data_IF_435486166463
#
_entry.id   IF_435486166463
#
_cell.length_a   1.000
_cell.length_b   1.000
_cell.length_c   1.000
_cell.angle_alpha   90.00
_cell.angle_beta   90.00
_cell.angle_gamma   90.00
#
_symmetry.space_group_name_H-M   'P 1'
#
loop_
_entity.id
_entity.type
_entity.pdbx_description
1 polymer ?
#
# COMPACT_ATOMS: atom_id res chain seq x y z
N UNK A 1 -47.16 -16.97 -0.19
CA UNK A 1 -45.95 -17.02 -0.90
C UNK A 1 -45.00 -15.44 -0.56
N UNK A 2 -45.80 -14.07 -0.35
CA UNK A 2 -45.10 -12.87 -0.42
C UNK A 2 -43.73 -12.51 0.77
N UNK A 3 -43.67 -14.01 1.89
CA UNK A 3 -42.73 -13.61 3.04
C UNK A 3 -41.10 -14.65 2.75
N UNK A 4 -41.32 -14.79 1.96
CA UNK A 4 -39.63 -15.36 1.31
C UNK A 4 -38.87 -14.53 0.93
N UNK A 5 -39.47 -13.98 -0.31
CA UNK A 5 -39.14 -12.79 -1.31
C UNK A 5 -38.23 -11.67 -0.49
N UNK A 6 -38.97 -11.39 1.06
CA UNK A 6 -37.99 -10.44 1.55
C UNK A 6 -36.58 -10.77 2.04
N UNK A 7 -36.60 -12.31 2.13
CA UNK A 7 -35.31 -12.63 2.87
C UNK A 7 -34.62 -13.09 1.69
N UNK A 8 -34.38 -13.72 0.21
CA UNK A 8 -33.83 -13.86 -0.67
C UNK A 8 -33.72 -12.48 -0.98
N UNK A 9 -33.88 -11.39 -0.94
CA UNK A 9 -33.37 -9.88 -0.91
C UNK A 9 -32.38 -9.37 -0.36
N UNK A 10 -32.89 -9.86 1.17
CA UNK A 10 -31.89 -9.50 2.16
C UNK A 10 -30.20 -10.19 1.93
N UNK A 11 -30.32 -11.35 1.46
CA UNK A 11 -29.28 -12.37 1.23
C UNK A 11 -28.05 -11.88 -0.14
N UNK A 12 -29.19 -11.43 -1.09
CA UNK A 12 -28.31 -10.23 -2.54
C UNK A 12 -27.50 -9.43 -1.60
N UNK A 13 -27.92 -8.88 -0.92
CA UNK A 13 -26.93 -7.72 0.02
C UNK A 13 -25.61 -7.75 0.47
N UNK A 14 -25.34 -9.12 0.86
CA UNK A 14 -23.91 -9.54 1.56
C UNK A 14 -23.28 -9.49 0.21
N UNK A 15 -22.81 -8.18 -0.25
CA UNK A 15 -21.70 -8.37 -1.29
C UNK A 15 -20.24 -8.17 -0.73
N UNK A 16 -19.51 -8.88 -0.63
CA UNK A 16 -18.08 -8.76 -0.11
C UNK A 16 -17.20 -8.20 -0.47
N UNK A 17 -16.89 -6.86 -0.47
CA UNK A 17 -15.42 -6.07 -1.17
C UNK A 17 -14.51 -6.58 -0.35
N UNK A 18 -13.53 -6.52 -2.08
CA UNK A 18 -12.33 -6.68 -2.29
C UNK A 18 -11.40 -5.42 -1.52
N UNK A 19 -10.69 -5.16 -0.77
CA UNK A 19 -10.04 -3.52 -0.46
C UNK A 19 -8.89 -4.14 0.05
N UNK A 20 -8.31 -3.24 -0.83
CA UNK A 20 -6.40 -3.23 -0.08
C UNK A 20 -6.48 -3.25 1.02
N UNK A 21 -5.16 -4.05 1.86
CA UNK A 21 -4.96 -4.27 3.06
C UNK A 21 -3.40 -3.77 3.27
N UNK A 22 -3.23 -2.76 4.24
CA UNK A 22 -1.77 -1.86 3.91
C UNK A 22 -1.90 -1.39 4.87
N UNK A 23 -0.13 -1.10 5.65
CA UNK A 23 -0.44 -0.59 6.80
C UNK A 23 0.75 0.16 6.26
N UNK A 24 1.24 1.37 6.71
CA UNK A 24 2.16 2.18 6.77
C UNK A 24 2.36 3.02 7.87
N UNK A 25 4.28 2.72 8.18
CA UNK A 25 4.73 3.79 9.76
C UNK A 25 5.92 3.66 9.59
N UNK A 26 6.11 4.95 10.10
CA UNK A 26 7.34 5.44 9.73
C UNK A 26 7.88 5.97 11.43
N UNK A 27 9.24 6.04 11.14
CA UNK A 27 10.45 6.54 11.85
C UNK A 27 11.33 7.92 11.44
N UNK A 28 11.73 8.87 12.23
CA UNK A 28 12.65 9.95 12.12
C UNK A 28 13.55 9.94 12.33
N UNK A 29 14.84 10.19 11.83
CA UNK A 29 16.13 9.83 12.18
C UNK A 29 17.01 11.27 12.33
N UNK A 30 17.60 11.55 13.28
CA UNK A 30 18.63 12.71 12.70
C UNK A 30 19.94 12.28 12.97
N UNK A 31 20.66 12.83 11.43
CA UNK A 31 21.95 12.43 11.54
C UNK A 31 22.66 13.94 11.29
N UNK A 32 24.04 14.37 11.64
CA UNK A 32 24.82 15.39 11.47
C UNK A 32 24.73 16.20 9.92
N UNK A 33 24.05 14.71 9.21
CA UNK A 33 24.35 15.53 7.44
C UNK A 33 22.50 15.67 7.18
N UNK A 34 21.76 15.83 8.52
CA UNK A 34 20.25 16.02 7.98
C UNK A 34 19.45 15.10 8.53
N UNK A 35 18.09 15.42 8.82
CA UNK A 35 16.68 14.29 9.49
C UNK A 35 16.49 13.40 7.97
N UNK A 36 16.28 12.01 7.64
CA UNK A 36 15.64 11.58 7.30
C UNK A 36 14.29 10.55 7.86
N UNK A 37 13.66 10.33 6.87
CA UNK A 37 12.37 9.26 7.78
C UNK A 37 12.79 7.77 6.72
N UNK A 38 12.34 6.84 7.46
CA UNK A 38 12.18 5.19 7.62
C UNK A 38 10.82 5.15 7.26
N UNK A 39 10.30 4.92 5.95
CA UNK A 39 9.07 4.48 5.76
C UNK A 39 9.01 2.59 5.37
N UNK A 40 8.33 2.59 6.76
CA UNK A 40 7.66 0.81 6.60
C UNK A 40 6.73 1.07 5.79
N UNK A 41 6.16 0.04 5.04
CA UNK A 41 5.32 -0.63 4.07
C UNK A 41 4.93 -1.77 4.53
N UNK A 42 3.49 -2.23 4.67
CA UNK A 42 3.51 -3.87 4.63
C UNK A 42 2.09 -4.01 3.93
N UNK A 43 2.17 -4.79 3.28
CA UNK A 43 0.66 -5.29 2.27
C UNK A 43 0.53 -6.80 2.74
N UNK A 44 -0.58 -6.90 2.59
CA UNK A 44 -1.45 -8.20 2.38
C UNK A 44 -1.62 -8.38 1.13
N UNK A 45 -1.07 -9.72 1.09
CA UNK A 45 -0.80 -10.11 -0.34
C UNK A 45 -2.40 -11.07 -0.93
N UNK A 46 -2.98 -11.72 0.32
CA UNK A 46 -4.38 -11.74 -0.51
C UNK A 46 -5.37 -10.62 -0.49
N UNK A 47 -4.81 -9.33 -0.59
CA UNK A 47 -5.68 -8.58 -0.36
C UNK A 47 -5.17 -7.70 -1.83
N UNK A 48 -4.38 -8.40 -2.55
CA UNK A 48 -3.85 -7.60 -3.69
C UNK A 48 -3.91 -8.51 -5.00
N UNK A 49 -4.00 -8.14 -6.42
CA UNK A 49 -4.23 -8.68 -7.34
C UNK A 49 -3.01 -9.18 -7.66
N UNK A 50 -2.72 -10.60 -7.96
CA UNK A 50 -1.33 -11.21 -8.28
C UNK A 50 -1.79 -11.78 -10.09
N UNK A 51 -0.87 -11.19 -10.96
CA UNK A 51 -0.83 -11.92 -12.02
C UNK A 51 0.16 -12.87 -12.71
N UNK A 52 0.03 -13.89 -12.96
CA UNK A 52 1.11 -15.21 -13.09
C UNK A 52 2.29 -14.67 -14.28
N UNK A 53 3.07 -15.14 -13.84
CA UNK A 53 4.42 -14.60 -14.84
C UNK A 53 4.91 -15.78 -15.27
N UNK A 54 4.57 -17.09 -14.80
CA UNK A 54 4.82 -18.33 -15.52
C UNK A 54 4.44 -19.46 -15.05
N UNK A 55 4.34 -20.28 -15.21
CA UNK A 55 3.46 -21.93 -15.31
C UNK A 55 3.64 -21.97 -13.41
N UNK A 56 4.66 -21.53 -12.77
CA UNK A 56 4.84 -21.84 -11.01
C UNK A 56 4.62 -20.30 -10.42
N UNK A 57 4.94 -19.33 -11.43
CA UNK A 57 5.02 -18.30 -10.26
C UNK A 57 4.05 -17.13 -10.49
N UNK A 58 3.87 -16.43 -9.94
CA UNK A 58 2.83 -15.15 -10.02
C UNK A 58 3.53 -13.76 -9.09
N UNK A 59 2.80 -12.85 -9.67
CA UNK A 59 3.49 -11.60 -9.01
C UNK A 59 2.37 -10.20 -8.56
N UNK A 60 2.38 -9.73 -7.77
CA UNK A 60 1.55 -8.55 -7.78
C UNK A 60 2.39 -7.64 -7.78
N UNK A 61 1.70 -6.03 -7.97
CA UNK A 61 2.48 -5.11 -8.20
C UNK A 61 1.41 -3.78 -7.86
N UNK A 62 1.67 -3.39 -6.61
CA UNK A 62 0.75 -1.74 -6.12
C UNK A 62 1.93 -0.38 -6.50
N UNK A 63 1.03 0.21 -6.96
CA UNK A 63 1.38 1.67 -7.06
C UNK A 63 1.63 2.48 -5.82
N UNK A 64 2.79 2.76 -5.19
CA UNK A 64 2.70 4.01 -4.27
C UNK A 64 2.86 5.06 -4.53
N UNK A 65 2.68 6.22 -3.94
CA UNK A 65 2.41 7.52 -3.95
C UNK A 65 2.89 8.10 -2.60
N UNK A 66 3.74 8.58 -2.08
CA UNK A 66 4.12 9.28 -0.90
C UNK A 66 4.09 10.57 -1.42
N UNK A 67 2.91 11.20 -0.24
CA UNK A 67 2.84 12.51 -0.42
C UNK A 67 3.79 13.78 0.94
N UNK A 68 4.63 13.93 1.09
CA UNK A 68 5.43 14.70 2.02
C UNK A 68 4.33 16.10 2.13
N UNK A 69 3.52 16.42 3.18
CA UNK A 69 3.25 17.49 3.15
C UNK A 69 3.34 18.21 4.37
N UNK A 70 3.94 20.06 4.44
CA UNK A 70 4.10 20.90 5.95
C UNK A 70 2.76 21.94 5.23
N UNK A 71 1.77 21.59 6.61
CA UNK A 71 0.84 22.55 6.20
C UNK A 71 -0.27 21.94 4.78
N UNK A 72 -0.63 22.70 4.61
CA UNK A 72 -1.16 22.35 3.30
C UNK A 72 -0.40 21.71 2.02
N UNK A 73 0.68 22.31 2.09
CA UNK A 73 1.94 22.07 0.76
C UNK A 73 2.58 20.86 0.65
N UNK A 74 2.24 20.62 -0.40
CA UNK A 74 3.31 19.39 -1.04
C UNK A 74 4.88 19.83 -0.97
N UNK A 75 5.60 19.45 0.01
CA UNK A 75 7.16 19.82 -0.36
C UNK A 75 7.51 18.93 -0.99
N UNK A 76 7.09 17.33 -0.98
CA UNK A 76 8.07 16.57 -1.73
C UNK A 76 6.91 15.30 -1.86
N UNK A 77 7.07 14.89 -3.15
CA UNK A 77 6.33 13.51 -3.46
C UNK A 77 6.71 12.53 -4.34
N UNK A 78 7.15 11.19 -3.94
CA UNK A 78 7.72 9.64 -4.43
C UNK A 78 6.16 9.36 -5.11
N UNK A 79 6.85 8.59 -6.16
CA UNK A 79 6.04 7.72 -7.00
C UNK A 79 6.63 6.47 -7.48
N UNK A 80 6.74 5.12 -7.40
CA UNK A 80 6.88 3.89 -7.24
C UNK A 80 5.65 2.95 -7.41
N UNK A 81 6.41 1.57 -7.64
CA UNK A 81 6.12 0.24 -8.07
C UNK A 81 6.80 -0.46 -6.67
N UNK A 82 5.82 -1.28 -6.05
CA UNK A 82 6.33 -2.13 -5.28
C UNK A 82 5.90 -3.53 -5.67
N UNK A 83 6.90 -4.39 -6.64
CA UNK A 83 6.39 -5.80 -6.57
C UNK A 83 6.18 -6.85 -5.37
N UNK A 84 5.90 -7.50 -5.62
CA UNK A 84 5.75 -9.18 -4.99
C UNK A 84 6.89 -9.60 -4.79
N UNK A 85 7.24 -10.66 -4.02
CA UNK A 85 8.71 -11.39 -4.57
C UNK A 85 7.84 -12.57 -5.16
N UNK A 86 8.26 -13.38 -6.39
CA UNK A 86 7.80 -14.16 -7.07
C UNK A 86 7.30 -15.29 -5.93
N UNK A 87 6.50 -15.61 -6.87
CA UNK A 87 5.67 -16.55 -5.68
C UNK A 87 4.68 -17.32 -6.14
N UNK A 88 4.32 -19.02 -5.86
CA UNK A 88 3.44 -19.75 -6.17
C UNK A 88 1.76 -19.22 -5.63
N UNK A 89 1.97 -18.83 -4.50
CA UNK A 89 0.88 -18.26 -3.83
C UNK A 89 1.04 -16.64 -3.13
N UNK A 90 -0.06 -16.62 -3.21
CA UNK A 90 -0.67 -14.90 -2.47
C UNK A 90 0.27 -14.68 -1.29
N UNK A 91 1.52 -14.18 -0.96
CA UNK A 91 2.40 -13.57 0.10
C UNK A 91 2.17 -11.80 0.33
N UNK A 92 2.21 -12.04 1.91
CA UNK A 92 2.86 -10.14 2.02
C UNK A 92 3.68 -10.09 2.38
N UNK A 93 3.97 -8.89 1.69
CA UNK A 93 5.32 -7.76 1.29
C UNK A 93 5.33 -6.88 2.22
N UNK A 94 6.65 -6.46 1.84
CA UNK A 94 7.31 -5.50 2.77
C UNK A 94 8.24 -5.09 2.02
N UNK A 95 8.15 -3.11 1.90
CA UNK A 95 9.07 -2.35 1.91
C UNK A 95 9.72 -1.70 3.13
N UNK A 96 11.50 -1.18 2.64
CA UNK A 96 11.89 -0.26 3.54
C UNK A 96 11.86 0.87 2.77
N UNK A 97 11.86 2.26 2.91
CA UNK A 97 12.37 3.58 1.90
C UNK A 97 12.43 4.55 2.74
N UNK A 98 13.97 4.76 2.64
CA UNK A 98 14.58 6.00 2.49
C UNK A 98 14.01 7.19 1.98
N UNK A 99 14.03 8.69 2.98
CA UNK A 99 13.49 9.38 2.45
C UNK A 99 14.43 10.55 2.99
N UNK A 100 15.52 10.83 2.28
CA UNK A 100 15.91 12.54 2.73
C UNK A 100 14.87 13.68 2.60
N UNK A 101 14.83 14.37 3.82
CA UNK A 101 13.67 15.45 3.93
C UNK A 101 14.81 16.89 3.10
N UNK A 102 15.44 17.18 2.63
CA UNK A 102 16.07 18.69 2.35
C UNK A 102 15.52 19.68 2.83
N UNK A 103 16.22 20.67 3.67
CA UNK A 103 15.57 21.76 4.51
C UNK A 103 14.95 22.74 2.69
N UNK A 104 13.98 23.19 3.17
CA UNK A 104 13.88 24.36 2.20
C UNK A 104 15.07 25.25 2.57
N UNK A 105 15.89 25.78 1.48
CA UNK A 105 16.87 27.08 1.91
C UNK A 105 15.59 28.34 2.32
N UNK A 106 16.27 28.85 3.46
CA UNK A 106 15.62 30.64 3.57
C UNK A 106 16.61 30.96 2.96
N UNK A 107 16.34 32.13 2.20
CA UNK A 107 16.46 32.82 1.21
C UNK A 107 16.17 34.41 2.30
#
# INVERSE_FOLDING_TARGET
MKRYGLWMVLLLWFQASWALEATVDYAVFQQPSGAYLEIYLHIVGRSVKYVPIDTLHQQATVEVVLLFKQQDQIVKADKFRLSSPLSAQAIDFIDLKDTHLHRPTTT
#
